data_IF_103580453397
#
_entry.id   IF_103580453397
#
_cell.length_a   1.000
_cell.length_b   1.000
_cell.length_c   1.000
_cell.angle_alpha   90.00
_cell.angle_beta   90.00
_cell.angle_gamma   90.00
#
_symmetry.space_group_name_H-M   'P 1'
#
loop_
_entity.id
_entity.type
_entity.pdbx_description
1 polymer ?
#
# COMPACT_ATOMS: atom_id res chain seq x y z
N UNK A 1 7.55 13.95 4.01
CA UNK A 1 7.07 13.94 2.87
C UNK A 1 7.56 12.56 1.80
N UNK A 2 6.85 11.47 1.58
CA UNK A 2 7.80 10.18 1.21
C UNK A 2 7.35 10.00 -0.37
N UNK A 3 8.13 9.25 -0.90
CA UNK A 3 7.80 9.23 -2.24
C UNK A 3 7.51 7.63 -2.76
N UNK A 4 7.01 6.82 -3.17
CA UNK A 4 6.98 5.50 -3.45
C UNK A 4 7.77 5.17 -5.00
N UNK A 5 8.72 4.43 -4.75
CA UNK A 5 9.56 3.72 -5.87
C UNK A 5 9.55 2.37 -6.00
N UNK A 6 9.60 1.98 -7.13
CA UNK A 6 9.29 0.63 -7.73
C UNK A 6 11.00 0.32 -8.02
N UNK A 7 11.27 -1.06 -7.69
CA UNK A 7 12.59 -1.45 -7.87
C UNK A 7 13.03 -2.29 -8.80
N UNK A 8 11.43 -2.87 -9.34
CA UNK A 8 11.75 -3.96 -10.72
C UNK A 8 10.42 -4.15 -11.21
N UNK A 9 10.87 -3.79 -12.34
CA UNK A 9 8.61 -3.84 -13.41
C UNK A 9 8.55 -5.81 -13.20
N UNK A 10 9.35 -6.61 -12.89
CA UNK A 10 9.00 -7.81 -12.89
C UNK A 10 8.36 -8.58 -11.83
N UNK A 11 7.98 -8.26 -10.63
CA UNK A 11 7.94 -8.47 -9.32
C UNK A 11 6.78 -7.19 -8.38
N UNK A 12 5.52 -7.74 -8.20
CA UNK A 12 4.52 -6.83 -7.99
C UNK A 12 4.75 -6.11 -6.66
N UNK A 13 5.56 -6.29 -5.76
CA UNK A 13 6.09 -6.09 -4.15
C UNK A 13 7.20 -5.92 -4.14
N UNK A 14 8.01 -5.28 -5.09
CA UNK A 14 9.62 -4.85 -4.62
C UNK A 14 9.69 -3.49 -4.57
N UNK A 15 9.10 -2.92 -3.79
CA UNK A 15 8.88 -1.15 -3.59
C UNK A 15 10.07 -0.79 -2.43
N UNK A 16 9.97 0.51 -2.70
CA UNK A 16 10.86 1.43 -1.67
C UNK A 16 10.06 2.52 -1.66
N UNK A 17 9.97 2.67 -0.17
CA UNK A 17 9.60 4.30 0.60
C UNK A 17 10.82 5.28 0.37
N UNK A 18 10.98 6.23 -0.02
CA UNK A 18 12.42 7.34 -0.03
C UNK A 18 11.48 8.64 0.48
N UNK A 19 12.93 9.22 1.61
CA UNK A 19 12.12 10.79 2.11
C UNK A 19 12.24 11.04 0.90
N UNK A 20 12.20 12.73 1.18
CA UNK A 20 12.44 14.22 0.24
C UNK A 20 13.78 14.33 -0.04
N UNK A 21 15.02 13.63 0.91
CA UNK A 21 16.08 13.98 0.03
C UNK A 21 16.65 12.17 -0.60
N UNK A 22 15.41 11.50 -1.02
CA UNK A 22 16.10 9.98 -1.77
C UNK A 22 16.77 8.92 -0.62
N UNK A 23 16.83 9.07 0.37
CA UNK A 23 16.73 8.04 1.48
C UNK A 23 15.73 7.03 1.46
N UNK A 24 16.47 5.93 1.88
CA UNK A 24 14.94 4.61 1.99
C UNK A 24 14.90 4.81 3.45
N UNK A 25 13.55 4.63 3.63
CA UNK A 25 13.01 4.59 5.03
C UNK A 25 12.21 3.53 5.07
N UNK A 26 11.21 2.71 4.54
CA UNK A 26 10.91 1.58 4.35
C UNK A 26 11.34 0.84 2.55
N UNK A 27 11.67 -0.41 2.70
CA UNK A 27 11.41 -1.18 2.38
C UNK A 27 11.20 -2.17 2.00
N UNK A 28 10.05 -2.78 1.26
CA UNK A 28 9.07 -3.72 1.10
C UNK A 28 9.72 -5.17 0.42
N UNK A 29 9.53 -5.80 0.46
CA UNK A 29 10.13 -7.36 -0.60
C UNK A 29 8.64 -8.14 -0.59
N UNK A 30 8.50 -8.83 -1.46
CA UNK A 30 7.76 -10.17 -1.72
C UNK A 30 8.23 -11.16 -1.41
N UNK A 31 7.99 -12.19 -0.74
CA UNK A 31 8.25 -13.58 -0.93
C UNK A 31 6.85 -14.50 -1.28
N UNK A 32 6.92 -15.58 -1.74
CA UNK A 32 6.37 -16.13 -2.58
C UNK A 32 6.23 -17.98 -1.70
N UNK A 33 5.28 -18.26 -0.81
CA UNK A 33 5.41 -19.28 -0.28
C UNK A 33 4.31 -20.25 -0.49
N UNK A 34 4.25 -21.06 -1.58
CA UNK A 34 3.46 -22.48 -2.05
C UNK A 34 2.39 -22.21 -2.47
N UNK A 35 1.51 -21.03 -2.26
CA UNK A 35 -0.06 -20.42 -3.14
C UNK A 35 -0.14 -18.97 -2.37
N UNK A 36 0.82 -18.50 -1.11
CA UNK A 36 0.21 -17.09 -0.51
C UNK A 36 1.72 -16.11 -0.98
N UNK A 37 1.17 -14.89 -1.67
CA UNK A 37 2.18 -13.47 -1.88
C UNK A 37 2.37 -13.18 -0.05
N UNK A 38 3.01 -13.19 0.38
CA UNK A 38 3.82 -12.20 1.28
C UNK A 38 4.72 -10.99 1.26
N UNK A 39 4.11 -10.10 1.48
CA UNK A 39 5.32 -8.95 1.94
C UNK A 39 5.36 -8.47 2.63
N UNK A 40 6.93 -8.42 3.32
CA UNK A 40 7.20 -7.95 4.31
C UNK A 40 7.90 -5.98 3.97
N UNK A 41 7.43 -5.38 5.10
CA UNK A 41 8.05 -4.06 5.33
C UNK A 41 9.07 -3.95 6.32
N UNK A 42 9.88 -3.54 6.17
CA UNK A 42 11.29 -3.41 6.77
C UNK A 42 11.78 -1.83 7.14
N UNK A 43 11.73 -1.16 8.11
CA UNK A 43 12.48 -0.16 8.38
C UNK A 43 13.69 -0.14 8.19
N UNK A 44 14.70 1.48 7.86
CA UNK A 44 15.93 1.68 7.87
C UNK A 44 16.88 0.55 8.52
N UNK A 45 16.55 0.07 9.53
CA UNK A 45 17.05 -1.04 10.27
C UNK A 45 17.09 -2.22 10.05
N UNK A 46 15.95 -2.41 9.43
CA UNK A 46 15.68 -3.87 8.78
C UNK A 46 15.26 -4.72 9.77
N UNK A 47 14.23 -3.69 10.68
CA UNK A 47 13.35 -4.42 11.05
C UNK A 47 12.18 -4.41 10.56
N UNK A 48 11.65 -5.77 10.42
CA UNK A 48 9.96 -5.91 10.25
C UNK A 48 9.04 -5.51 10.77
N UNK A 49 8.50 -4.23 10.06
CA UNK A 49 7.54 -3.41 11.13
C UNK A 49 5.98 -3.71 10.72
N UNK A 50 6.00 -4.12 9.62
CA UNK A 50 4.88 -4.84 8.91
C UNK A 50 4.68 -6.22 7.90
N UNK A 51 3.45 -7.12 8.10
CA UNK A 51 3.26 -7.91 7.28
C UNK A 51 1.88 -7.89 6.05
N UNK A 52 2.16 -8.12 4.94
CA UNK A 52 0.85 -7.71 4.18
C UNK A 52 1.03 -9.84 3.84
N UNK A 53 -0.29 -10.23 3.58
CA UNK A 53 -0.55 -11.07 2.89
C UNK A 53 -1.46 -11.45 2.40
N UNK A 54 -1.20 -11.69 1.22
CA UNK A 54 -2.52 -12.31 0.04
C UNK A 54 -3.31 -13.19 0.39
N UNK A 55 -4.82 -13.24 0.77
CA UNK A 55 -5.39 -14.73 0.59
C UNK A 55 -5.81 -14.73 -0.35
N UNK A 56 -6.03 -16.18 -0.80
CA UNK A 56 -6.37 -16.81 -2.16
C UNK A 56 -8.27 -16.57 -1.95
N UNK A 57 -8.28 -16.48 -3.21
CA UNK A 57 -9.69 -16.50 -3.58
C UNK A 57 -10.51 -15.64 -4.37
N UNK A 58 -11.66 -15.65 -5.36
CA UNK A 58 -12.03 -14.48 -5.95
C UNK A 58 -11.77 -13.34 -5.77
N UNK A 59 -11.82 -13.06 -5.31
CA UNK A 59 -11.81 -11.24 -4.19
C UNK A 59 -10.70 -11.26 -4.02
N UNK A 60 -9.73 -10.22 -4.30
CA UNK A 60 -8.34 -10.05 -3.73
C UNK A 60 -8.80 -9.69 -2.70
N UNK A 61 -8.22 -9.98 -1.09
CA UNK A 61 -7.86 -9.67 -0.30
C UNK A 61 -6.62 -10.05 0.88
N UNK A 62 -6.60 -9.23 1.57
CA UNK A 62 -5.04 -8.83 2.21
C UNK A 62 -5.04 -8.94 3.51
N UNK A 63 -4.04 -9.48 4.49
CA UNK A 63 -4.04 -9.45 6.49
C UNK A 63 -3.27 -8.60 6.20
N UNK A 64 -3.16 -7.00 6.85
CA UNK A 64 -2.36 -6.42 7.38
C UNK A 64 -1.86 -6.56 9.05
N UNK A 65 -0.65 -7.01 9.36
CA UNK A 65 -0.05 -7.16 10.28
C UNK A 65 1.09 -6.41 11.10
N UNK A 66 0.83 -5.90 11.83
CA UNK A 66 1.58 -4.76 12.61
C UNK A 66 2.41 -5.06 14.13
N UNK A 67 3.18 -4.45 14.60
CA UNK A 67 3.17 -4.43 16.15
C UNK A 67 1.73 -4.60 16.96
N UNK A 68 0.42 -3.44 16.54
CA UNK A 68 -0.23 -2.20 16.71
C UNK A 68 -1.50 -3.06 16.48
N UNK A 69 -1.24 -3.53 15.42
CA UNK A 69 -2.73 -4.11 14.69
C UNK A 69 -2.55 -5.21 13.67
N UNK A 70 -4.01 -5.83 13.63
CA UNK A 70 -3.95 -6.76 12.45
C UNK A 70 -5.97 -6.56 12.07
N UNK A 71 -5.58 -6.31 10.75
CA UNK A 71 -7.03 -6.14 10.03
C UNK A 71 -6.57 -6.95 8.17
N UNK A 72 -8.04 -6.96 8.20
CA UNK A 72 -7.86 -7.15 6.80
C UNK A 72 -8.81 -5.85 5.48
N UNK A 73 -7.92 -5.51 4.78
CA UNK A 73 -8.36 -5.15 3.27
C UNK A 73 -8.68 -6.16 2.23
N UNK A 74 -10.13 -5.76 1.91
CA UNK A 74 -10.60 -6.42 1.05
C UNK A 74 -11.41 -5.67 -0.09
N UNK A 75 -10.56 -5.93 -1.65
CA UNK A 75 -11.10 -5.70 -2.69
C UNK A 75 -12.31 -6.05 -3.20
N UNK A 76 -13.66 -5.19 -3.31
CA UNK A 76 -14.75 -5.18 -3.61
C UNK A 76 -14.83 -5.04 -5.34
N UNK A 77 -15.50 -5.91 -6.17
CA UNK A 77 -15.30 -5.29 -7.68
C UNK A 77 -17.24 -4.31 -7.62
N UNK A 78 -16.65 -3.71 -8.11
CA UNK A 78 -18.13 -2.51 -8.55
C UNK A 78 -17.28 -1.97 -10.00
N UNK A 79 -18.39 -1.28 -10.67
CA UNK A 79 -18.12 -0.43 -11.72
C UNK A 79 -16.83 0.46 -11.42
N UNK A 80 -16.46 0.89 -9.63
CA UNK A 80 -15.62 1.05 -9.94
C UNK A 80 -15.11 0.61 -8.28
N UNK A 81 -13.86 0.06 -8.68
CA UNK A 81 -12.99 -1.07 -7.47
C UNK A 81 -13.25 0.25 -6.32
N UNK A 82 -13.45 -0.63 -4.95
CA UNK A 82 -13.16 0.01 -3.70
C UNK A 82 -12.66 -1.13 -3.12
N UNK A 83 -11.78 -0.41 -1.94
CA UNK A 83 -11.10 -1.63 -0.84
C UNK A 83 -11.73 -0.94 0.11
N UNK A 84 -12.37 -2.43 0.89
CA UNK A 84 -12.72 -1.90 2.36
C UNK A 84 -11.96 -2.47 3.26
N UNK A 85 -11.65 -1.59 4.84
CA UNK A 85 -11.00 -1.91 5.52
C UNK A 85 -11.68 -2.78 6.97
N UNK A 86 -11.51 -4.26 7.08
CA UNK A 86 -12.44 -5.00 8.10
C UNK A 86 -11.50 -5.34 9.20
N UNK A 87 -12.38 -5.24 9.97
CA UNK A 87 -11.47 -4.90 11.77
C UNK A 87 -10.86 -4.26 11.92
N UNK A 88 -11.04 -2.58 11.78
CA UNK A 88 -10.20 -1.58 11.65
C UNK A 88 -11.30 -0.34 11.75
N UNK A 89 -10.64 0.90 12.16
CA UNK A 89 -11.54 1.71 12.30
C UNK A 89 -10.98 3.02 10.70
N UNK A 90 -9.90 2.39 10.34
CA UNK A 90 -9.40 3.14 8.65
C UNK A 90 -10.79 2.38 7.61
N UNK A 91 -10.35 4.00 7.13
CA UNK A 91 -11.42 3.88 5.60
C UNK A 91 -10.21 4.34 4.60
N UNK A 92 -10.57 4.04 3.47
CA UNK A 92 -9.89 4.87 2.00
C UNK A 92 -10.75 5.72 1.40
N UNK A 93 -10.21 6.76 1.31
CA UNK A 93 -11.37 7.61 0.69
C UNK A 93 -10.63 8.58 -0.50
N UNK A 94 -11.75 8.54 -1.88
CA UNK A 94 -10.77 9.35 -2.86
C UNK A 94 -11.21 8.83 -4.14
N UNK A 95 -9.97 9.05 -4.96
CA UNK A 95 -9.91 8.43 -6.49
C UNK A 95 -9.20 7.15 -6.38
N UNK A 96 -8.74 6.38 -6.13
CA UNK A 96 -8.28 5.03 -6.08
C UNK A 96 -7.47 5.17 -7.29
N UNK A 97 -7.69 4.98 -8.15
CA UNK A 97 -7.59 4.78 -9.66
C UNK A 97 -6.55 6.01 -10.03
N UNK A 98 -7.15 7.01 -9.69
CA UNK A 98 -6.26 8.35 -10.27
C UNK A 98 -4.93 8.40 -9.23
N UNK A 99 -4.81 7.59 -8.30
CA UNK A 99 -3.91 7.81 -7.02
C UNK A 99 -4.25 8.78 -6.71
N UNK A 100 -5.61 9.57 -6.32
CA UNK A 100 -5.65 10.80 -5.27
C UNK A 100 -6.10 9.91 -4.14
N UNK A 101 -5.83 9.90 -3.21
CA UNK A 101 -6.56 8.97 -1.49
C UNK A 101 -6.00 9.32 -0.77
N UNK A 102 -7.30 9.67 0.27
CA UNK A 102 -6.98 9.19 1.76
C UNK A 102 -6.93 8.36 2.50
N UNK A 103 -5.85 7.69 2.96
CA UNK A 103 -6.47 7.00 4.29
C UNK A 103 -6.61 7.50 5.44
N UNK A 104 -7.95 7.23 6.04
CA UNK A 104 -8.70 7.98 7.18
C UNK A 104 -8.22 7.15 8.31
N UNK A 105 -8.63 7.48 9.75
CA UNK A 105 -8.50 6.78 10.82
C UNK A 105 -9.62 7.43 11.72
N UNK A 106 -11.19 6.89 11.47
CA UNK A 106 -12.50 7.03 11.87
C UNK A 106 -12.40 8.55 11.20
N UNK A 107 -12.44 9.79 11.95
CA UNK A 107 -13.11 10.96 11.25
C UNK A 107 -11.98 12.20 10.12
N UNK A 108 -10.86 11.45 10.52
CA UNK A 108 -9.90 12.30 10.05
C UNK A 108 -8.93 11.52 9.18
N UNK A 109 -8.06 12.58 8.10
CA UNK A 109 -7.12 11.66 7.43
C UNK A 109 -5.93 11.62 8.01
N UNK A 110 -5.29 10.16 7.99
CA UNK A 110 -3.55 10.24 8.67
C UNK A 110 -3.21 10.24 7.50
N UNK A 111 -2.75 9.64 5.86
CA UNK A 111 -2.11 9.74 5.56
C UNK A 111 -2.81 10.26 4.26
N UNK A 112 -2.22 11.35 2.99
CA UNK A 112 -2.67 11.27 1.60
C UNK A 112 -1.93 10.76 0.70
N UNK A 113 -2.09 9.90 -0.64
CA UNK A 113 -1.12 9.72 -1.57
C UNK A 113 -2.11 10.22 -2.79
N UNK A 114 -1.13 10.87 -3.59
CA UNK A 114 -1.32 11.51 -4.77
C UNK A 114 -0.35 11.18 -5.77
N UNK A 115 -0.45 11.26 -7.28
CA UNK A 115 0.30 11.07 -8.09
C UNK A 115 0.73 12.80 -9.19
N UNK A 116 1.76 13.40 -9.03
CA UNK A 116 1.91 14.07 -9.90
C UNK A 116 2.92 13.74 -10.90
N UNK A 117 3.03 14.65 -12.05
CA UNK A 117 3.70 14.53 -13.82
C UNK A 117 4.43 14.99 -13.02
N UNK A 118 6.13 14.79 -13.26
CA UNK A 118 7.19 15.36 -13.47
C UNK A 118 8.09 15.05 -14.48
N UNK A 119 8.88 16.04 -14.99
CA UNK A 119 9.96 15.48 -16.56
C UNK A 119 8.88 13.97 -17.06
N UNK A 120 7.81 14.02 -17.49
CA UNK A 120 6.97 13.22 -18.29
C UNK A 120 6.82 11.90 -17.70
N UNK A 121 7.63 11.83 -16.32
CA UNK A 121 7.09 10.40 -15.64
C UNK A 121 6.20 10.92 -14.11
N UNK A 122 5.32 9.72 -13.47
CA UNK A 122 4.89 9.64 -12.73
C UNK A 122 5.24 9.73 -11.29
N UNK A 123 5.24 10.38 -10.68
CA UNK A 123 5.99 10.51 -9.03
C UNK A 123 4.61 9.98 -8.25
N UNK A 124 5.00 9.01 -7.28
CA UNK A 124 3.80 8.59 -6.10
C UNK A 124 4.25 9.56 -5.26
N UNK A 125 3.33 10.41 -4.43
CA UNK A 125 4.04 11.15 -3.18
C UNK A 125 2.50 11.03 -2.31
N UNK A 126 3.32 10.71 -0.96
CA UNK A 126 2.35 10.04 0.08
C UNK A 126 3.21 11.69 1.16
N UNK A 127 1.66 11.67 1.92
CA UNK A 127 2.40 12.44 2.43
C UNK A 127 1.22 12.17 4.06
N UNK A 128 2.60 11.75 5.40
CA UNK A 128 2.06 11.27 6.69
C UNK A 128 1.41 12.88 7.77
N UNK A 129 -0.01 12.87 7.62
CA UNK A 129 -0.42 13.51 8.41
C UNK A 129 -0.51 13.45 10.23
N UNK A 130 -0.38 12.07 9.92
CA UNK A 130 -0.16 11.76 12.03
C UNK A 130 0.64 10.44 11.69
N UNK A 131 2.23 10.74 12.17
CA UNK A 131 3.03 9.32 12.55
C UNK A 131 2.59 8.45 13.44
N UNK A 132 1.44 8.50 14.20
CA UNK A 132 1.00 7.65 15.36
C UNK A 132 0.61 6.15 14.16
N UNK A 133 0.32 6.53 13.19
CA UNK A 133 -0.33 5.41 12.39
C UNK A 133 0.02 5.39 10.92
N UNK A 134 1.50 5.90 10.87
CA UNK A 134 2.04 5.70 9.36
C UNK A 134 2.54 4.14 9.28
N UNK A 135 3.00 3.62 9.23
CA UNK A 135 3.26 2.22 8.96
C UNK A 135 1.90 1.21 8.55
N UNK A 136 0.73 1.46 9.57
CA UNK A 136 -0.47 0.47 9.01
C UNK A 136 -1.00 1.59 8.12
N UNK A 137 -0.83 2.87 7.78
CA UNK A 137 -1.13 3.58 7.06
C UNK A 137 -0.79 3.41 5.54
N UNK A 138 0.59 3.39 5.83
CA UNK A 138 1.88 2.79 4.27
C UNK A 138 1.39 1.29 4.01
N UNK A 139 1.01 0.69 5.06
CA UNK A 139 0.79 -0.95 4.43
C UNK A 139 -0.49 -0.84 3.62
N UNK A 140 -1.50 -0.36 3.74
CA UNK A 140 -2.87 -0.20 3.38
C UNK A 140 -2.16 0.47 1.90
N UNK A 141 -1.79 1.66 1.69
CA UNK A 141 -1.15 2.13 0.57
C UNK A 141 -0.66 1.17 -0.46
N UNK A 142 0.48 0.62 0.42
CA UNK A 142 1.17 -0.67 -0.39
C UNK A 142 0.46 -2.13 -1.08
N UNK A 143 -0.63 -2.07 -0.36
CA UNK A 143 -2.02 -3.00 -0.78
C UNK A 143 -2.87 -3.00 -1.81
N UNK A 144 -3.32 -1.47 -1.65
CA UNK A 144 -3.58 -0.52 -2.59
C UNK A 144 -3.05 -0.69 -4.18
N UNK A 145 -2.07 0.23 -3.95
CA UNK A 145 -1.27 0.01 -5.40
C UNK A 145 -0.63 -1.30 -5.52
N UNK A 146 -0.10 -1.72 -5.12
CA UNK A 146 -0.10 -3.61 -5.44
C UNK A 146 -1.33 -4.21 -6.38
N UNK A 147 -2.44 -4.02 -5.64
CA UNK A 147 -3.62 -4.42 -6.43
C UNK A 147 -4.08 -4.21 -7.27
N UNK A 148 -3.70 -2.78 -7.67
CA UNK A 148 -4.42 -2.39 -8.90
C UNK A 148 -2.89 -2.39 -10.00
N UNK A 149 -1.48 -2.94 -10.02
CA UNK A 149 -1.16 -3.61 -10.93
C UNK A 149 -1.64 -5.09 -11.19
N UNK A 150 -1.88 -5.59 -10.36
CA UNK A 150 -2.57 -7.20 -10.81
C UNK A 150 -3.10 -7.52 -11.78
N UNK A 151 -4.28 -6.15 -11.34
CA UNK A 151 -4.93 -5.70 -12.43
C UNK A 151 -4.86 -5.61 -13.69
N UNK A 152 -3.93 -4.99 -14.16
CA UNK A 152 -3.51 -4.73 -15.33
C UNK A 152 -2.77 -5.62 -16.05
N UNK A 153 -2.01 -6.53 -15.17
CA UNK A 153 -1.10 -7.87 -15.72
C UNK A 153 -2.60 -8.98 -16.19
N UNK A 154 -3.72 -8.99 -15.60
CA UNK A 154 -4.54 -10.22 -15.89
C UNK A 154 -5.55 -9.44 -17.30
N UNK A 155 -4.87 -8.28 -18.20
CA UNK A 155 -5.70 -7.57 -19.35
C UNK A 155 -4.91 -8.23 -20.79
N UNK A 156 -3.44 -9.07 -20.24
CA UNK A 156 -2.87 -9.08 -21.26
C UNK A 156 -3.08 -10.22 -22.11
#
# INVERSE_FOLDING_TARGET
MYFLEHLTHKRLMNLKIIDEHGRPVYLIKESSALFTKIASMKDQYRNEVAKIRQIPGITPAYIISSQEAEFKVVQKFSLKPRFVIKNSAYEIKGLIYDTDYEVMWRDYAVLHCWREMHKGKYIQKIDILEHKYEIEALAIVITVESSKRSLFMTRV
#
